data_IF_409813718280
#
_entry.id   IF_409813718280
#
_cell.length_a   1.000
_cell.length_b   1.000
_cell.length_c   1.000
_cell.angle_alpha   90.00
_cell.angle_beta   90.00
_cell.angle_gamma   90.00
#
_symmetry.space_group_name_H-M   'P 1'
#
loop_
_entity.id
_entity.type
_entity.pdbx_description
1 polymer ?
#
# COMPACT_ATOMS: atom_id res chain seq x y z
N UNK A 1 -7.62 28.97 -0.83
CA UNK A 1 -7.91 27.80 0.03
C UNK A 1 -9.60 27.95 -0.66
N UNK A 2 -9.10 26.77 -1.58
CA UNK A 2 -10.33 26.23 -1.73
C UNK A 2 -10.82 24.55 -1.31
N UNK A 3 -12.04 24.96 -0.95
CA UNK A 3 -12.42 23.32 0.43
C UNK A 3 -12.28 22.24 -0.67
N UNK A 4 -11.02 21.01 0.50
CA UNK A 4 -11.59 19.60 -0.03
C UNK A 4 -12.36 19.03 0.71
N UNK A 5 -13.15 19.20 -0.37
CA UNK A 5 -14.90 18.67 -0.23
C UNK A 5 -14.46 17.02 -0.59
N UNK A 6 -14.34 16.29 0.44
CA UNK A 6 -14.77 14.81 0.53
C UNK A 6 -16.04 13.98 -0.58
N UNK A 7 -15.34 14.60 -2.25
CA UNK A 7 -15.95 14.16 -3.28
C UNK A 7 -16.78 12.98 -2.99
N UNK A 8 -18.31 12.59 -3.49
CA UNK A 8 -19.09 11.04 -2.96
C UNK A 8 -18.13 10.12 -3.50
N UNK A 9 -17.16 10.57 -4.69
CA UNK A 9 -16.47 9.84 -5.44
C UNK A 9 -15.64 8.62 -4.72
N UNK A 10 -14.46 9.47 -3.48
CA UNK A 10 -14.18 8.45 -2.51
C UNK A 10 -14.46 7.50 -1.94
N UNK A 11 -15.38 7.65 -1.39
CA UNK A 11 -16.10 6.43 -0.88
C UNK A 11 -16.27 5.13 -1.42
N UNK A 12 -17.03 5.23 -2.82
CA UNK A 12 -17.17 4.11 -3.08
C UNK A 12 -15.54 3.90 -3.88
N UNK A 13 -14.77 3.87 -4.00
CA UNK A 13 -12.83 3.24 -4.25
C UNK A 13 -12.54 2.87 -2.55
N UNK A 14 -13.37 2.98 -1.08
CA UNK A 14 -12.82 2.57 0.06
C UNK A 14 -12.89 1.13 0.02
N UNK A 15 -13.63 0.84 -0.44
CA UNK A 15 -13.89 -1.47 -0.22
C UNK A 15 -12.74 -1.90 -1.17
N UNK A 16 -12.27 -1.18 -2.01
CA UNK A 16 -11.28 -1.73 -3.26
C UNK A 16 -9.31 -1.39 -2.63
N UNK A 17 -9.47 -0.71 -1.97
CA UNK A 17 -8.35 0.09 -0.96
C UNK A 17 -8.37 -0.95 0.14
N UNK A 18 -9.54 -1.05 1.19
CA UNK A 18 -9.87 -1.70 2.18
C UNK A 18 -8.89 -3.15 1.82
N UNK A 19 -9.43 -3.92 0.83
CA UNK A 19 -9.09 -5.09 -0.15
C UNK A 19 -7.53 -5.36 -0.03
N UNK A 20 -6.86 -3.95 -0.51
CA UNK A 20 -5.20 -4.11 -0.81
C UNK A 20 -5.19 -4.23 0.57
N UNK A 21 -5.44 -3.37 1.57
CA UNK A 21 -4.87 -3.36 3.13
C UNK A 21 -5.26 -4.23 3.80
N UNK A 22 -5.82 -5.27 3.61
CA UNK A 22 -5.98 -6.47 4.35
C UNK A 22 -5.47 -7.55 3.41
N UNK A 23 -5.03 -7.54 2.16
CA UNK A 23 -4.42 -8.58 1.57
C UNK A 23 -2.64 -8.60 1.76
N UNK A 24 -2.57 -7.42 1.63
CA UNK A 24 -1.15 -6.74 1.96
C UNK A 24 -0.14 -6.49 3.67
N UNK A 25 -1.16 -6.08 4.48
CA UNK A 25 -0.57 -6.17 5.82
C UNK A 25 -1.57 -6.95 6.75
N UNK A 26 -0.69 -8.08 6.83
CA UNK A 26 -1.41 -9.26 7.79
C UNK A 26 -2.32 -8.98 8.27
N UNK A 27 -3.91 -8.94 8.69
CA UNK A 27 -4.95 -8.70 9.86
C UNK A 27 -4.53 -8.52 11.28
N UNK A 28 -3.73 -7.53 11.25
CA UNK A 28 -3.83 -7.31 13.13
C UNK A 28 -5.11 -7.13 13.81
N UNK A 29 -5.89 -8.32 13.39
CA UNK A 29 -7.00 -8.74 14.54
C UNK A 29 -7.26 -9.17 15.73
N UNK A 30 -7.43 -7.79 16.63
CA UNK A 30 -6.93 -8.11 18.01
C UNK A 30 -8.70 -7.66 18.57
N UNK A 31 -9.54 -8.99 18.75
CA UNK A 31 -10.86 -8.89 19.87
C UNK A 31 -11.69 -7.59 19.80
N UNK A 32 -11.46 -6.59 19.19
CA UNK A 32 -12.99 -5.48 19.15
C UNK A 32 -13.88 -5.51 18.24
N UNK A 33 -15.11 -5.89 19.09
CA UNK A 33 -16.32 -5.79 18.19
C UNK A 33 -16.80 -4.14 17.94
N UNK A 34 -16.20 -3.80 16.60
CA UNK A 34 -16.79 -2.44 16.22
C UNK A 34 -17.89 -1.84 16.48
N UNK A 35 -18.48 -0.65 16.83
CA UNK A 35 -19.71 -0.23 16.48
C UNK A 35 -20.60 0.28 15.28
N UNK A 36 -21.55 -0.63 15.22
CA UNK A 36 -22.22 -0.08 13.91
C UNK A 36 -22.18 1.09 13.28
N UNK A 37 -21.96 1.83 12.02
CA UNK A 37 -21.46 3.13 11.54
C UNK A 37 -22.87 2.43 10.58
N UNK A 38 -24.00 3.49 11.19
CA UNK A 38 -25.26 3.30 9.49
C UNK A 38 -24.47 4.16 7.99
N UNK A 39 -23.94 5.12 8.17
CA UNK A 39 -23.32 6.03 6.99
C UNK A 39 -21.82 6.31 7.15
N UNK A 40 -21.03 5.68 6.40
CA UNK A 40 -19.77 5.61 6.19
C UNK A 40 -19.23 7.02 5.88
N UNK A 41 -20.08 7.61 4.72
CA UNK A 41 -19.49 9.21 4.29
C UNK A 41 -19.21 10.03 4.97
N UNK A 42 -20.78 10.33 5.90
CA UNK A 42 -21.03 10.76 7.18
C UNK A 42 -19.63 10.64 8.31
N UNK A 43 -20.00 9.43 9.19
CA UNK A 43 -18.84 9.47 9.74
C UNK A 43 -17.75 9.69 9.71
N UNK A 44 -16.63 9.40 8.11
CA UNK A 44 -15.62 9.59 7.87
C UNK A 44 -15.40 11.32 7.73
N UNK A 45 -16.65 11.89 7.17
CA UNK A 45 -16.31 13.47 6.64
C UNK A 45 -16.33 14.09 8.23
N UNK A 46 -16.81 13.46 9.46
CA UNK A 46 -16.52 14.05 10.85
C UNK A 46 -15.22 13.59 11.35
N UNK A 47 -14.26 12.43 11.05
CA UNK A 47 -13.46 12.47 11.74
C UNK A 47 -12.21 12.50 10.98
N UNK A 48 -12.37 13.19 9.47
CA UNK A 48 -11.07 13.49 8.42
C UNK A 48 -9.70 14.32 8.63
N UNK A 49 -10.31 15.35 9.59
CA UNK A 49 -9.81 16.31 9.55
C UNK A 49 -9.78 17.81 8.50
N UNK A 50 -10.43 17.19 7.57
CA UNK A 50 -10.78 17.62 5.93
C UNK A 50 -9.61 17.12 5.02
N UNK A 51 -9.22 16.02 5.52
CA UNK A 51 -8.23 14.46 4.92
C UNK A 51 -9.65 14.13 3.70
N UNK A 52 -8.63 13.78 2.33
CA UNK A 52 -9.62 13.32 1.54
C UNK A 52 -10.12 11.44 2.28
N UNK A 53 -11.21 10.76 1.92
CA UNK A 53 -11.43 9.20 2.53
C UNK A 53 -10.25 8.56 2.29
N UNK A 54 -9.73 8.41 1.11
CA UNK A 54 -8.56 7.40 0.84
C UNK A 54 -7.07 7.45 1.90
N UNK A 55 -7.59 9.11 1.59
CA UNK A 55 -5.84 9.41 3.19
C UNK A 55 -6.03 9.01 4.42
N UNK A 56 -7.47 9.33 4.22
CA UNK A 56 -7.44 9.10 6.14
C UNK A 56 -7.58 7.95 6.41
N UNK A 57 -8.05 7.00 5.23
CA UNK A 57 -8.77 5.46 5.15
C UNK A 57 -6.99 5.13 5.91
N UNK A 58 -6.22 5.16 4.77
CA UNK A 58 -5.25 4.68 5.07
C UNK A 58 -4.34 4.84 5.97
N UNK A 59 -4.20 6.19 6.97
CA UNK A 59 -3.99 6.67 7.94
C UNK A 59 -4.36 5.89 8.82
N UNK A 60 -5.40 6.10 9.12
CA UNK A 60 -6.51 4.99 10.59
C UNK A 60 -5.99 3.31 10.50
N UNK A 61 -5.59 2.86 9.15
CA UNK A 61 -4.90 1.47 9.24
C UNK A 61 -3.88 1.54 9.45
N UNK A 62 -3.04 2.12 9.48
CA UNK A 62 -1.71 2.58 10.30
C UNK A 62 -1.76 2.22 11.21
N UNK A 63 -2.82 3.39 11.89
CA UNK A 63 -2.89 3.36 13.45
C UNK A 63 -3.57 2.16 14.05
N UNK A 64 -3.77 1.65 13.10
CA UNK A 64 -5.12 0.50 13.64
C UNK A 64 -6.68 0.60 14.86
N UNK A 65 -7.06 2.11 14.28
CA UNK A 65 -7.36 2.83 15.44
C UNK A 65 -9.51 2.06 15.48
N UNK A 66 -9.97 2.49 16.17
CA UNK A 66 -11.39 1.88 16.12
C UNK A 66 -12.00 2.71 15.09
N UNK A 67 -12.50 3.88 14.67
CA UNK A 67 -12.81 4.32 13.93
C UNK A 67 -12.28 3.28 12.38
N UNK A 68 -11.08 3.27 12.04
CA UNK A 68 -10.76 2.36 11.10
C UNK A 68 -10.92 1.17 11.06
N UNK A 69 -11.64 0.32 12.34
CA UNK A 69 -12.45 -1.37 12.18
C UNK A 69 -13.80 -0.99 12.04
N UNK A 70 -14.18 0.05 12.82
CA UNK A 70 -15.78 0.28 12.36
C UNK A 70 -16.06 0.61 10.76
N UNK A 71 -15.60 1.71 10.35
CA UNK A 71 -15.29 1.75 8.58
C UNK A 71 -15.24 0.39 8.26
N UNK A 72 -14.00 -0.43 8.40
CA UNK A 72 -13.83 -1.84 7.59
C UNK A 72 -14.64 -2.57 7.97
N UNK A 73 -15.20 -2.52 8.77
CA UNK A 73 -16.25 -3.77 8.90
C UNK A 73 -17.41 -3.48 7.52
N UNK A 74 -18.38 -2.51 7.77
CA UNK A 74 -19.57 -1.61 6.74
C UNK A 74 -18.24 -2.04 5.27
N UNK A 75 -17.06 -2.06 5.27
CA UNK A 75 -16.80 -1.81 3.68
C UNK A 75 -16.31 -3.24 3.57
N UNK A 76 -16.27 -4.51 4.34
CA UNK A 76 -16.03 -5.57 4.10
C UNK A 76 -17.05 -6.63 3.61
N UNK A 77 -18.37 -6.15 4.03
CA UNK A 77 -19.73 -6.67 3.87
C UNK A 77 -20.52 -6.17 2.30
N UNK A 78 -19.50 -4.97 1.44
CA UNK A 78 -19.54 -4.48 0.26
C UNK A 78 -19.43 -5.74 -1.09
N UNK A 79 -20.05 -5.77 -2.04
CA UNK A 79 -19.86 -6.53 -3.36
C UNK A 79 -18.55 -6.01 -3.58
N UNK A 80 -18.27 -4.60 -3.69
CA UNK A 80 -17.05 -4.59 -3.95
C UNK A 80 -15.54 -4.80 -3.79
N UNK A 81 -15.93 -4.73 -2.34
CA UNK A 81 -14.65 -5.21 -1.20
C UNK A 81 -14.86 -7.05 -1.87
N UNK A 82 -15.98 -7.60 -2.07
CA UNK A 82 -15.60 -8.81 -2.24
C UNK A 82 -15.41 -9.41 -3.38
N UNK A 83 -15.69 -8.85 -4.48
CA UNK A 83 -14.92 -8.95 -5.88
C UNK A 83 -13.46 -8.65 -6.26
N UNK A 84 -12.83 -7.45 -5.27
CA UNK A 84 -11.73 -7.33 -5.37
C UNK A 84 -10.57 -8.11 -4.21
N UNK A 85 -11.05 -8.50 -3.17
CA UNK A 85 -10.60 -9.68 -2.19
C UNK A 85 -10.81 -10.95 -3.16
N UNK A 86 -11.42 -11.57 -3.65
CA UNK A 86 -11.35 -12.30 -4.42
C UNK A 86 -10.55 -12.49 -5.69
N UNK A 87 -10.16 -11.56 -6.29
CA UNK A 87 -9.35 -11.03 -7.40
C UNK A 87 -8.16 -11.00 -6.95
N UNK A 88 -8.21 -10.63 -5.92
CA UNK A 88 -6.28 -10.32 -5.28
C UNK A 88 -5.99 -12.12 -4.72
N UNK A 89 -6.64 -12.78 -4.32
CA UNK A 89 -6.53 -14.32 -3.44
C UNK A 89 -6.52 -15.16 -5.14
N UNK A 90 -7.03 -14.57 -6.19
CA UNK A 90 -7.15 -15.81 -7.13
C UNK A 90 -5.87 -15.59 -8.48
N UNK A 91 -5.19 -16.08 -8.79
CA UNK A 91 -4.28 -16.05 -9.89
C UNK A 91 -4.83 -16.52 -11.52
N UNK A 92 -4.98 -15.79 -12.00
CA UNK A 92 -5.28 -16.53 -12.98
C UNK A 92 -6.25 -15.89 -14.17
N UNK A 93 -6.21 -16.42 -15.18
CA UNK A 93 -7.43 -15.55 -16.77
C UNK A 93 -8.44 -15.23 -16.04
N UNK A 94 -8.93 -14.08 -16.08
CA UNK A 94 -10.48 -13.33 -15.84
C UNK A 94 -11.32 -14.28 -15.63
N UNK A 95 -11.48 -14.89 -17.09
CA UNK A 95 -12.69 -15.84 -17.44
C UNK A 95 -12.87 -17.52 -17.31
N UNK A 96 -11.64 -17.55 -16.30
CA UNK A 96 -11.39 -18.72 -15.49
C UNK A 96 -11.77 -18.69 -14.09
N UNK A 97 -11.46 -17.41 -13.63
CA UNK A 97 -11.66 -16.85 -12.17
C UNK A 97 -12.73 -16.68 -11.79
N UNK A 98 -13.46 -15.77 -12.48
CA UNK A 98 -14.84 -14.95 -12.22
C UNK A 98 -16.19 -15.77 -12.18
N UNK A 99 -16.08 -17.04 -13.11
CA UNK A 99 -17.02 -18.22 -12.50
C UNK A 99 -16.95 -18.63 -11.79
N UNK A 100 -15.67 -18.49 -10.73
CA UNK A 100 -15.85 -19.09 -9.45
C UNK A 100 -16.83 -18.47 -8.23
N UNK A 101 -16.64 -17.09 -8.53
CA UNK A 101 -17.25 -16.37 -7.21
C UNK A 101 -18.84 -16.34 -6.96
N UNK A 102 -19.25 -16.59 -8.51
CA UNK A 102 -21.07 -17.21 -8.09
C UNK A 102 -21.92 -16.21 -8.78
N UNK A 103 -21.11 -15.30 -9.43
CA UNK A 103 -21.89 -14.37 -10.20
C UNK A 103 -21.49 -14.75 -12.14
N UNK A 104 -22.78 -14.38 -12.71
CA UNK A 104 -21.96 -14.42 -14.21
C UNK A 104 -21.04 -13.16 -14.85
N UNK A 105 -20.71 -13.62 -15.67
CA UNK A 105 -19.37 -12.77 -15.90
C UNK A 105 -19.69 -11.17 -16.53
N UNK A 106 -21.02 -11.38 -17.10
CA UNK A 106 -21.81 -9.92 -17.57
C UNK A 106 -21.56 -9.01 -16.15
N UNK A 107 -22.54 -10.07 -15.85
CA UNK A 107 -23.13 -9.16 -13.97
C UNK A 107 -21.63 -8.89 -13.22
N UNK A 108 -20.86 -9.32 -13.02
CA UNK A 108 -19.52 -9.30 -12.44
C UNK A 108 -18.63 -8.14 -12.93
N UNK A 109 -18.45 -8.06 -14.48
CA UNK A 109 -17.92 -6.61 -15.74
C UNK A 109 -18.58 -5.39 -15.26
N UNK A 110 -20.13 -5.73 -14.88
CA UNK A 110 -21.07 -4.25 -15.14
C UNK A 110 -20.86 -3.91 -13.53
N UNK A 111 -21.00 -4.65 -12.20
CA UNK A 111 -20.92 -3.94 -10.80
C UNK A 111 -19.11 -3.84 -10.96
N UNK A 112 -18.22 -4.63 -11.17
CA UNK A 112 -17.11 -3.81 -11.04
C UNK A 112 -16.69 -2.46 -11.56
N UNK A 113 -17.13 -2.91 -12.74
CA UNK A 113 -16.85 -1.42 -13.34
C UNK A 113 -17.72 -0.04 -12.69
N UNK A 114 -19.28 -0.34 -12.39
CA UNK A 114 -19.79 0.45 -11.94
C UNK A 114 -19.02 1.34 -10.50
N UNK A 115 -18.20 0.35 -9.86
CA UNK A 115 -17.65 0.82 -8.40
C UNK A 115 -16.21 0.97 -8.56
N UNK A 116 -15.47 0.73 -9.41
CA UNK A 116 -14.02 1.23 -10.11
C UNK A 116 -14.04 2.02 -11.15
N UNK A 117 -14.56 2.08 -12.32
CA UNK A 117 -14.39 3.02 -13.42
C UNK A 117 -13.63 1.99 -14.50
N UNK A 118 -13.21 1.31 -13.78
CA UNK A 118 -12.56 0.32 -14.99
C UNK A 118 -12.72 -0.87 -15.48
N UNK A 119 -12.98 -1.74 -16.41
CA UNK A 119 -12.84 -2.99 -16.57
C UNK A 119 -12.37 -4.03 -15.84
N UNK A 120 -12.52 -5.01 -15.08
CA UNK A 120 -11.60 -6.22 -14.52
C UNK A 120 -10.37 -6.74 -14.94
N UNK A 121 -10.37 -6.50 -16.35
CA UNK A 121 -9.29 -7.17 -17.12
C UNK A 121 -8.18 -5.94 -16.96
N UNK A 122 -8.52 -5.06 -16.89
CA UNK A 122 -7.44 -3.77 -17.19
C UNK A 122 -7.21 -3.71 -15.81
N UNK A 123 -7.74 -3.46 -15.01
CA UNK A 123 -7.35 -3.83 -13.67
C UNK A 123 -6.40 -4.85 -12.83
N UNK A 124 -6.86 -6.17 -13.29
CA UNK A 124 -5.91 -7.13 -12.82
C UNK A 124 -4.60 -6.88 -13.74
N UNK A 125 -4.51 -6.32 -15.08
CA UNK A 125 -3.37 -5.93 -15.54
C UNK A 125 -2.57 -5.35 -14.77
N UNK A 126 -2.78 -4.19 -14.35
CA UNK A 126 -2.37 -3.46 -12.87
C UNK A 126 -1.74 -3.82 -12.17
N UNK A 127 -2.59 -4.56 -11.28
CA UNK A 127 -2.24 -5.26 -10.01
C UNK A 127 -1.01 -6.45 -10.18
N UNK A 128 -1.53 -6.71 -11.45
CA UNK A 128 -0.48 -7.96 -11.65
C UNK A 128 1.09 -7.06 -11.66
N UNK A 129 1.12 -6.17 -12.54
CA UNK A 129 2.08 -5.40 -13.18
C UNK A 129 2.52 -4.87 -11.63
N UNK A 130 1.94 -4.46 -10.70
CA UNK A 130 2.66 -3.94 -9.54
C UNK A 130 2.98 -4.86 -8.81
N UNK A 131 2.37 -5.97 -8.49
CA UNK A 131 2.75 -7.11 -7.82
C UNK A 131 4.25 -7.53 -8.53
N UNK A 132 4.39 -7.60 -10.05
CA UNK A 132 5.60 -8.49 -10.61
C UNK A 132 6.83 -7.20 -9.98
N UNK A 133 6.79 -5.75 -9.93
CA UNK A 133 7.23 -4.71 -9.50
C UNK A 133 7.67 -4.39 -8.40
N UNK A 134 6.78 -4.95 -7.59
CA UNK A 134 7.19 -4.78 -5.85
C UNK A 134 8.11 -6.19 -5.60
N UNK A 135 7.44 -7.34 -6.16
CA UNK A 135 8.87 -8.90 -5.85
C UNK A 135 9.90 -8.72 -6.75
N UNK A 136 10.17 -7.75 -7.71
CA UNK A 136 11.35 -7.41 -8.32
C UNK A 136 12.17 -6.86 -7.37
N UNK A 137 11.90 -5.24 -6.80
CA UNK A 137 12.32 -4.70 -6.38
C UNK A 137 12.68 -5.02 -4.97
N UNK A 138 11.91 -5.95 -4.28
CA UNK A 138 11.90 -6.85 -3.19
C UNK A 138 13.19 -7.84 -3.47
N UNK A 139 13.46 -8.05 -4.52
CA UNK A 139 14.66 -9.19 -4.76
C UNK A 139 13.85 -10.58 -4.11
N UNK A 140 13.10 -11.08 -4.44
CA UNK A 140 12.22 -12.23 -3.73
C UNK A 140 12.64 -13.41 -4.94
N UNK A 141 13.13 -13.58 -6.26
CA UNK A 141 13.22 -14.00 -7.48
C UNK A 141 14.20 -13.77 -8.61
N UNK A 142 14.75 -14.62 -9.46
CA UNK A 142 15.04 -13.75 -10.37
C UNK A 142 13.74 -13.54 -11.45
N UNK A 143 13.83 -12.35 -12.31
CA UNK A 143 12.66 -11.85 -12.57
C UNK A 143 11.72 -12.88 -13.57
N UNK A 144 12.01 -13.70 -14.14
CA UNK A 144 11.89 -14.94 -15.00
C UNK A 144 11.56 -15.76 -13.98
N UNK A 145 11.21 -15.88 -13.06
CA UNK A 145 10.48 -16.66 -12.18
C UNK A 145 9.53 -15.82 -11.52
N UNK A 146 9.85 -14.98 -11.09
CA UNK A 146 8.13 -13.71 -10.89
C UNK A 146 7.76 -13.41 -12.16
N UNK A 147 8.27 -13.38 -13.18
CA UNK A 147 7.34 -13.41 -14.52
C UNK A 147 6.10 -14.26 -14.40
N UNK A 148 6.47 -15.98 -14.67
CA UNK A 148 5.91 -17.18 -14.66
C UNK A 148 5.05 -17.18 -13.49
N UNK A 149 5.19 -17.05 -12.45
CA UNK A 149 4.47 -17.01 -10.72
C UNK A 149 3.15 -15.95 -10.77
N UNK A 150 3.55 -14.99 -11.69
CA UNK A 150 2.06 -13.79 -11.72
C UNK A 150 1.78 -13.94 -13.59
N UNK A 151 1.88 -15.07 -13.53
CA UNK A 151 0.83 -15.48 -14.84
C UNK A 151 1.21 -15.03 -16.07
N UNK A 152 2.53 -14.36 -16.11
CA UNK A 152 3.10 -14.22 -17.75
C UNK A 152 3.75 -14.98 -18.65
N UNK A 153 3.74 -14.72 -19.42
CA UNK A 153 3.86 -16.08 -21.05
C UNK A 153 5.30 -15.89 -21.20
N UNK A 154 5.99 -14.73 -20.75
CA UNK A 154 7.47 -14.58 -20.61
C UNK A 154 8.34 -13.64 -20.21
N UNK A 155 9.39 -13.31 -19.80
CA UNK A 155 9.79 -11.99 -19.37
C UNK A 155 9.58 -10.60 -20.10
N UNK A 156 10.03 -11.26 -21.28
CA UNK A 156 9.99 -10.08 -22.24
C UNK A 156 8.27 -9.58 -22.13
N UNK A 157 7.37 -10.21 -22.44
CA UNK A 157 5.76 -9.77 -22.11
C UNK A 157 5.88 -8.58 -20.69
N UNK A 158 6.34 -9.44 -19.62
CA UNK A 158 6.38 -8.22 -18.12
C UNK A 158 7.15 -7.06 -18.83
N UNK A 159 8.39 -6.99 -19.26
CA UNK A 159 9.19 -5.86 -19.54
C UNK A 159 8.45 -4.92 -20.42
N UNK A 160 7.67 -5.17 -21.71
CA UNK A 160 6.64 -4.47 -22.63
C UNK A 160 5.84 -4.24 -21.72
N UNK A 161 4.84 -4.64 -21.20
CA UNK A 161 3.76 -4.28 -20.19
C UNK A 161 4.34 -3.34 -19.45
N UNK A 162 5.31 -3.31 -18.16
CA UNK A 162 6.04 -2.62 -17.58
C UNK A 162 6.56 -0.86 -18.37
N UNK A 163 7.05 -1.13 -19.54
CA UNK A 163 7.22 -0.29 -20.30
C UNK A 163 5.95 0.68 -20.36
N UNK A 164 5.12 -0.08 -21.08
CA UNK A 164 4.02 0.66 -21.83
C UNK A 164 2.93 1.37 -20.40
N UNK A 165 3.18 0.88 -18.99
CA UNK A 165 2.47 1.70 -18.25
C UNK A 165 3.30 2.77 -17.24
N UNK A 166 4.47 2.26 -17.42
CA UNK A 166 6.11 3.58 -16.54
C UNK A 166 6.48 4.22 -17.40
N UNK A 167 6.29 4.15 -18.66
CA UNK A 167 7.08 4.89 -19.88
C UNK A 167 8.63 4.76 -19.70
N UNK A 168 9.11 4.15 -19.04
CA UNK A 168 10.65 3.01 -18.45
C UNK A 168 11.08 2.17 -18.63
N UNK A 169 12.08 1.37 -18.65
CA UNK A 169 12.09 -0.42 -19.03
C UNK A 169 11.97 -0.50 -17.70
N UNK A 170 12.47 -1.98 -17.34
CA UNK A 170 12.18 -2.38 -16.11
C UNK A 170 13.66 -2.63 -15.40
N UNK A 171 14.74 -2.77 -16.35
CA UNK A 171 16.34 -2.33 -16.07
C UNK A 171 16.78 -1.34 -15.30
N UNK A 172 16.16 -0.41 -16.62
CA UNK A 172 16.49 1.01 -16.11
C UNK A 172 15.74 1.36 -14.72
N UNK A 173 14.75 0.85 -13.89
CA UNK A 173 14.42 1.07 -12.67
C UNK A 173 15.24 0.31 -11.81
N UNK A 174 15.65 -0.94 -12.13
CA UNK A 174 16.31 -1.51 -11.61
C UNK A 174 18.06 -0.83 -11.27
N UNK A 175 18.47 -0.21 -12.18
CA UNK A 175 19.72 0.72 -12.09
C UNK A 175 19.87 1.40 -11.31
N UNK A 176 18.30 2.23 -11.12
CA UNK A 176 18.21 3.45 -9.91
C UNK A 176 18.10 2.67 -8.81
N UNK A 177 17.33 1.81 -8.44
CA UNK A 177 17.45 1.21 -7.18
C UNK A 177 18.44 0.89 -6.80
N UNK A 178 19.68 0.07 -7.27
CA UNK A 178 20.85 -0.39 -6.60
C UNK A 178 21.70 1.17 -6.70
N UNK A 179 21.82 2.06 -7.40
CA UNK A 179 22.39 3.41 -7.34
C UNK A 179 22.08 3.88 -5.84
N UNK A 180 20.39 3.61 -5.45
CA UNK A 180 19.79 4.64 -4.09
C UNK A 180 20.32 3.67 -3.23
N UNK A 181 20.58 2.67 -3.08
CA UNK A 181 21.03 1.49 -2.50
C UNK A 181 22.35 2.01 -1.90
N UNK A 182 23.37 2.03 -3.22
CA UNK A 182 24.74 2.26 -2.49
C UNK A 182 25.16 3.37 -2.20
N UNK A 183 24.06 4.69 -2.55
CA UNK A 183 24.43 5.92 -1.78
C UNK A 183 23.74 6.03 -0.40
N UNK A 184 22.77 5.03 -0.16
CA UNK A 184 22.42 5.29 0.85
C UNK A 184 23.38 4.21 1.92
N UNK A 185 24.17 3.08 1.63
CA UNK A 185 25.12 2.33 2.08
C UNK A 185 26.44 3.56 2.50
N UNK A 186 26.59 4.29 1.48
CA UNK A 186 28.08 5.50 1.95
C UNK A 186 27.00 6.55 2.84
N UNK A 187 25.79 6.78 3.08
CA UNK A 187 25.61 7.66 3.66
C UNK A 187 24.87 7.34 5.03
N UNK A 188 25.03 5.56 5.25
CA UNK A 188 25.25 5.08 6.59
C UNK A 188 26.44 4.51 7.46
N UNK A 189 27.39 4.78 6.13
CA UNK A 189 28.49 4.96 6.85
C UNK A 189 29.11 5.39 7.09
N UNK A 190 29.03 7.33 7.18
CA UNK A 190 29.28 8.43 7.13
C UNK A 190 28.60 9.16 8.40
N UNK A 191 27.71 8.57 9.25
CA UNK A 191 27.31 8.77 10.32
C UNK A 191 28.06 8.58 11.68
N UNK A 192 29.34 7.73 11.14
CA UNK A 192 30.03 7.58 12.98
C UNK A 192 31.44 8.39 12.43
N UNK A 193 31.06 10.04 11.72
CA UNK A 193 32.44 10.60 11.71
C UNK A 193 32.76 11.78 12.00
N UNK A 194 31.55 12.51 12.63
CA UNK A 194 30.44 13.52 12.63
C UNK A 194 30.55 13.75 13.87
N UNK A 195 31.43 13.98 15.26
CA UNK A 195 31.21 14.56 16.44
C UNK A 195 32.59 15.15 16.39
N UNK A 196 32.96 16.61 16.40
CA UNK A 196 34.53 17.28 17.35
C UNK A 196 34.08 16.69 18.34
N UNK A 197 35.34 15.93 19.43
CA UNK A 197 35.65 15.61 20.52
C UNK A 197 35.85 16.92 21.19
N UNK A 198 34.68 17.36 22.42
CA UNK A 198 34.87 18.21 23.06
C UNK A 198 36.13 18.84 23.34
N UNK A 199 36.58 20.49 23.78
CA UNK A 199 37.13 20.58 24.20
C UNK A 199 37.82 20.54 26.14
N UNK A 200 38.72 20.54 26.22
CA UNK A 200 39.24 20.61 27.33
C UNK A 200 39.12 21.19 28.48
N UNK A 201 37.87 21.67 29.45
CA UNK A 201 37.60 22.39 30.73
C UNK A 201 37.23 22.26 31.72
N UNK A 202 38.67 21.33 32.20
CA UNK A 202 38.92 21.04 33.35
C UNK A 202 39.13 22.47 34.71
N UNK A 203 37.95 23.04 34.76
CA UNK A 203 38.42 24.29 35.73
C UNK A 203 39.00 23.99 37.42
N UNK A 204 40.06 24.71 37.71
CA UNK A 204 40.37 24.45 38.87
C UNK A 204 39.99 25.02 40.15
N UNK A 205 39.44 24.18 40.86
CA UNK A 205 38.88 24.64 42.14
C UNK A 205 39.70 24.13 43.94
N UNK A 206 40.83 24.49 44.21
CA UNK A 206 41.48 24.91 44.89
C UNK A 206 40.50 24.94 46.28
N UNK A 207 40.29 24.32 47.81
CA UNK A 207 39.76 25.04 49.04
C UNK A 207 40.71 23.96 49.63
N UNK A 208 41.33 24.97 50.96
CA UNK A 208 42.06 24.62 51.80
C UNK A 208 41.48 23.94 52.66
N UNK A 209 42.58 22.69 53.59
CA UNK A 209 41.91 22.36 54.86
C UNK A 209 43.35 22.37 55.55
N UNK A 210 43.18 23.23 56.96
CA UNK A 210 44.35 23.50 58.11
C UNK A 210 44.34 22.11 58.72
N UNK A 211 45.08 21.54 59.30
CA UNK A 211 45.33 20.54 59.77
C UNK A 211 46.94 20.93 61.08
N UNK A 212 46.04 21.33 62.43
CA UNK A 212 46.64 21.59 63.55
C UNK A 212 46.36 21.46 64.83
#
# INVERSE_FOLDING_TARGET
MQGFDVRANDVHELPALLAFIDFGYARRYNGFRPEPIGDVAAFISERSDGMCAKRWLLREAFLDSDDYRCVADVLRRSETYGMVSFLLCHDGKLGAVVPKYGLSAAHFRRVFRSALGMPPKTALKAWRLARAVLAIIERRGAITEVAMDLGYASPSHLSSDFRAAMGLSLTRLLDLSDRQQGRSSEAKGNIHSVLPGDDDESAGVGVAERGG
#
